data_IF_009457897771
#
_entry.id   IF_009457897771
#
_cell.length_a   1.000
_cell.length_b   1.000
_cell.length_c   1.000
_cell.angle_alpha   90.00
_cell.angle_beta   90.00
_cell.angle_gamma   90.00
#
_symmetry.space_group_name_H-M   'P 1'
#
loop_
_entity.id
_entity.type
_entity.pdbx_description
1 polymer ?
#
# COMPACT_ATOMS: atom_id res chain seq x y z
N UNK A 1 -2.17 9.66 11.14
CA UNK A 1 -3.53 9.49 10.81
C UNK A 1 -4.34 9.01 12.06
N UNK A 2 -3.56 9.06 13.57
CA UNK A 2 -4.08 9.19 14.89
C UNK A 2 -4.58 10.04 14.78
N UNK A 3 -4.31 11.51 14.77
CA UNK A 3 -5.37 13.04 14.97
C UNK A 3 -6.46 12.72 14.33
N UNK A 4 -6.63 12.02 13.03
CA UNK A 4 -7.91 12.34 12.09
C UNK A 4 -8.49 10.85 12.73
N UNK A 5 -8.14 10.06 13.37
CA UNK A 5 -9.06 8.75 14.15
C UNK A 5 -9.51 9.57 14.84
N UNK A 6 -9.19 10.08 15.64
CA UNK A 6 -9.19 10.90 17.11
C UNK A 6 -10.20 12.39 16.58
N UNK A 7 -10.24 12.80 16.18
CA UNK A 7 -11.11 13.79 15.77
C UNK A 7 -12.67 13.42 15.01
N UNK A 8 -12.27 12.85 14.15
CA UNK A 8 -13.63 12.01 13.33
C UNK A 8 -14.05 10.66 14.59
N UNK A 9 -13.63 10.30 15.24
CA UNK A 9 -14.13 9.38 16.94
C UNK A 9 -15.09 10.67 17.53
N UNK A 10 -14.18 11.95 17.83
CA UNK A 10 -15.02 13.01 18.41
C UNK A 10 -16.47 13.43 17.89
N UNK A 11 -16.54 13.56 16.75
CA UNK A 11 -17.42 14.48 16.23
C UNK A 11 -18.61 13.18 15.88
N UNK A 12 -18.19 11.93 15.01
CA UNK A 12 -19.02 11.13 14.79
C UNK A 12 -19.58 10.03 15.73
N UNK A 13 -18.90 9.47 17.01
CA UNK A 13 -18.73 8.88 17.78
C UNK A 13 -17.62 7.68 17.77
N UNK A 14 -17.57 7.06 18.95
CA UNK A 14 -16.09 6.12 19.18
C UNK A 14 -15.85 5.11 18.34
N UNK A 15 -15.05 5.01 17.78
CA UNK A 15 -14.84 3.87 16.44
C UNK A 15 -15.78 4.11 15.50
N UNK A 16 -16.14 4.96 15.09
CA UNK A 16 -17.06 5.47 13.57
C UNK A 16 -15.60 5.36 12.65
N UNK A 17 -14.55 6.30 12.71
CA UNK A 17 -13.49 6.47 12.03
C UNK A 17 -12.39 5.45 11.52
N UNK A 18 -12.68 4.07 12.70
CA UNK A 18 -11.89 2.96 11.88
C UNK A 18 -12.85 2.00 10.86
N UNK A 19 -14.46 2.26 10.87
CA UNK A 19 -15.19 1.28 10.39
C UNK A 19 -15.19 1.88 8.42
N UNK A 20 -15.48 3.50 8.86
CA UNK A 20 -15.39 3.76 7.29
C UNK A 20 -13.60 3.50 6.90
N UNK A 21 -12.95 4.12 7.04
CA UNK A 21 -11.44 3.81 7.01
C UNK A 21 -11.93 2.12 6.52
N UNK A 22 -11.76 1.40 7.48
CA UNK A 22 -11.65 0.25 6.51
C UNK A 22 -12.52 -0.21 5.48
N UNK A 23 -14.08 0.17 5.59
CA UNK A 23 -15.15 0.31 4.10
C UNK A 23 -14.39 1.13 3.18
N UNK A 24 -13.66 2.15 3.61
CA UNK A 24 -13.14 2.71 2.00
C UNK A 24 -11.92 1.81 1.82
N UNK A 25 -11.34 1.58 2.41
CA UNK A 25 -10.13 0.56 2.11
C UNK A 25 -10.57 -0.76 1.51
N UNK A 26 -11.56 -1.18 1.61
CA UNK A 26 -12.20 -2.37 1.13
C UNK A 26 -12.83 -2.19 -0.46
N UNK A 27 -13.22 -0.86 -0.26
CA UNK A 27 -14.02 -0.61 -1.43
C UNK A 27 -12.96 -0.10 -2.73
N UNK A 28 -12.11 0.44 -2.35
CA UNK A 28 -10.93 1.31 -3.13
C UNK A 28 -10.04 0.24 -3.28
N UNK A 29 -9.49 -1.00 -2.67
CA UNK A 29 -8.83 -2.50 -2.62
C UNK A 29 -9.65 -3.48 -3.91
N UNK A 30 -11.03 -3.54 -3.69
CA UNK A 30 -12.29 -4.08 -4.48
C UNK A 30 -11.97 -3.61 -5.68
N UNK A 31 -12.33 -2.16 -5.89
CA UNK A 31 -12.21 -1.49 -7.58
C UNK A 31 -10.66 -1.65 -8.33
N UNK A 32 -9.79 -1.28 -7.40
CA UNK A 32 -8.78 -1.53 -8.04
C UNK A 32 -8.20 -3.38 -8.53
N UNK A 33 -8.46 -4.40 -7.70
CA UNK A 33 -8.54 -5.47 -8.08
C UNK A 33 -9.51 -5.87 -8.86
N UNK A 34 -10.93 -5.35 -8.81
CA UNK A 34 -11.66 -5.35 -10.74
C UNK A 34 -11.27 -4.65 -12.01
N UNK A 35 -10.32 -3.48 -11.75
CA UNK A 35 -9.88 -3.10 -12.69
C UNK A 35 -8.51 -3.89 -13.15
N UNK A 36 -7.71 -4.20 -12.80
CA UNK A 36 -6.69 -5.20 -13.08
C UNK A 36 -6.69 -6.51 -13.55
N UNK A 37 -8.06 -6.68 -12.81
CA UNK A 37 -8.51 -8.16 -13.58
C UNK A 37 -9.03 -7.97 -15.10
N UNK A 38 -10.02 -6.97 -14.92
CA UNK A 38 -10.54 -6.87 -16.50
C UNK A 38 -9.49 -6.85 -17.42
N UNK A 39 -8.10 -5.39 -17.04
CA UNK A 39 -6.80 -5.03 -17.45
C UNK A 39 -6.15 -6.82 -18.30
N UNK A 40 -6.22 -7.51 -17.52
CA UNK A 40 -5.34 -8.90 -17.68
C UNK A 40 -6.03 -9.79 -18.43
N UNK A 41 -7.14 -9.51 -18.18
CA UNK A 41 -8.72 -10.35 -19.47
C UNK A 41 -8.70 -10.19 -20.96
N UNK A 42 -8.11 -8.84 -20.95
CA UNK A 42 -8.26 -7.97 -22.25
C UNK A 42 -6.92 -8.12 -22.84
N UNK A 43 -5.71 -8.32 -22.37
CA UNK A 43 -4.51 -8.95 -22.75
C UNK A 43 -4.49 -10.12 -22.94
N UNK A 44 -5.21 -10.96 -22.41
CA UNK A 44 -5.20 -12.44 -22.30
C UNK A 44 -5.99 -12.95 -23.80
N UNK A 45 -7.00 -11.83 -23.67
CA UNK A 45 -8.01 -12.19 -25.12
C UNK A 45 -7.49 -11.76 -26.24
N UNK A 46 -6.45 -10.57 -26.24
CA UNK A 46 -5.84 -10.01 -27.49
C UNK A 46 -4.69 -10.76 -27.62
N UNK A 47 -3.87 -11.57 -26.60
CA UNK A 47 -3.05 -12.21 -27.10
C UNK A 47 -3.68 -13.91 -27.41
N UNK A 48 -4.87 -14.25 -27.31
CA UNK A 48 -5.54 -15.79 -28.14
C UNK A 48 -5.89 -15.04 -29.31
N UNK A 49 -6.05 -13.55 -29.58
CA UNK A 49 -6.34 -13.40 -31.33
C UNK A 49 -5.62 -13.24 -31.74
N UNK A 50 -4.29 -12.99 -31.12
CA UNK A 50 -2.51 -12.98 -31.97
C UNK A 50 -1.95 -14.03 -32.24
N UNK A 51 -2.38 -15.07 -31.84
CA UNK A 51 -2.10 -17.05 -32.34
C UNK A 51 -0.85 -17.32 -31.26
N UNK A 52 -0.92 -16.93 -30.31
CA UNK A 52 0.66 -17.31 -29.17
C UNK A 52 0.05 -18.22 -27.86
N UNK A 53 -0.38 -19.29 -28.36
CA UNK A 53 -1.02 -19.92 -26.79
C UNK A 53 0.27 -20.21 -25.84
N UNK A 54 1.37 -20.62 -26.42
CA UNK A 54 2.63 -21.01 -25.38
C UNK A 54 3.23 -20.02 -24.79
N UNK A 55 3.59 -18.52 -24.82
CA UNK A 55 4.13 -18.08 -24.03
C UNK A 55 3.38 -17.52 -22.96
N UNK A 56 1.89 -17.45 -22.79
CA UNK A 56 1.04 -16.75 -22.21
C UNK A 56 0.86 -17.36 -21.05
N UNK A 57 0.93 -18.94 -21.43
CA UNK A 57 0.76 -19.67 -19.93
C UNK A 57 1.93 -19.74 -19.03
N UNK A 58 2.89 -19.56 -19.54
CA UNK A 58 4.64 -18.91 -18.36
C UNK A 58 4.02 -17.85 -18.14
N UNK A 59 3.22 -16.61 -18.38
CA UNK A 59 3.69 -15.38 -18.01
C UNK A 59 2.09 -15.30 -17.04
N UNK A 60 1.46 -15.95 -16.82
CA UNK A 60 0.09 -15.87 -16.07
C UNK A 60 0.77 -16.92 -14.91
N UNK A 61 1.36 -18.04 -15.42
CA UNK A 61 2.22 -18.72 -14.34
C UNK A 61 3.36 -18.11 -13.08
N UNK A 62 3.61 -17.48 -14.00
CA UNK A 62 4.58 -16.47 -12.99
C UNK A 62 4.65 -15.66 -12.29
N UNK A 63 3.12 -14.44 -12.87
CA UNK A 63 2.30 -13.39 -11.87
C UNK A 63 1.69 -14.27 -11.34
N UNK A 64 1.13 -15.59 -11.41
CA UNK A 64 0.77 -16.35 -9.86
C UNK A 64 1.40 -16.63 -9.44
N UNK A 65 2.63 -17.14 -9.58
CA UNK A 65 3.78 -17.41 -8.56
C UNK A 65 4.29 -15.99 -7.84
N UNK A 66 4.62 -14.91 -8.25
CA UNK A 66 4.68 -13.81 -7.65
C UNK A 66 3.28 -13.32 -6.85
N UNK A 67 2.67 -13.29 -7.30
CA UNK A 67 1.18 -13.14 -5.96
C UNK A 67 1.23 -13.82 -5.14
N UNK A 68 1.40 -15.45 -5.47
CA UNK A 68 1.83 -16.41 -4.10
C UNK A 68 2.46 -16.40 -3.28
N UNK A 69 3.63 -15.56 -3.69
CA UNK A 69 5.10 -14.97 -3.34
C UNK A 69 4.64 -14.00 -2.01
N UNK A 70 4.02 -13.17 -2.70
CA UNK A 70 3.84 -11.95 -2.00
C UNK A 70 2.74 -11.71 -1.16
N UNK A 71 1.85 -12.72 -1.29
CA UNK A 71 0.63 -13.66 -0.42
C UNK A 71 1.58 -14.21 0.93
N UNK A 72 2.49 -15.36 0.55
CA UNK A 72 3.31 -15.87 1.13
C UNK A 72 4.11 -14.59 2.21
N UNK A 73 4.37 -13.77 1.19
CA UNK A 73 5.69 -13.06 2.15
C UNK A 73 4.92 -11.60 3.17
N UNK A 74 3.62 -11.17 2.51
CA UNK A 74 2.88 -10.77 3.51
C UNK A 74 2.19 -11.54 4.38
N UNK A 75 1.71 -13.03 4.47
CA UNK A 75 1.56 -13.65 5.95
C UNK A 75 2.75 -13.88 6.57
N UNK A 76 4.14 -14.03 5.99
CA UNK A 76 5.27 -14.02 7.17
C UNK A 76 5.69 -12.61 7.69
N UNK A 77 5.18 -11.35 6.94
CA UNK A 77 5.57 -10.42 7.74
C UNK A 77 4.46 -10.18 8.38
N UNK A 78 3.06 -10.77 8.66
CA UNK A 78 1.81 -10.64 9.50
C UNK A 78 2.43 -11.41 10.82
N UNK A 79 3.73 -12.47 10.68
CA UNK A 79 3.80 -13.08 11.57
C UNK A 79 5.29 -12.25 12.17
N UNK A 80 5.54 -11.36 11.87
CA UNK A 80 6.98 -10.63 11.82
C UNK A 80 6.57 -8.97 12.47
N UNK A 81 5.24 -8.96 12.28
CA UNK A 81 4.60 -7.32 12.88
C UNK A 81 4.49 -7.45 14.33
N UNK A 82 6.14 -6.99 14.50
CA UNK A 82 6.37 -6.40 15.59
C UNK A 82 7.70 -5.71 15.27
N UNK A 83 7.12 -4.85 13.56
CA UNK A 83 7.76 -3.46 12.72
C UNK A 83 7.43 -2.53 12.24
N UNK A 84 6.95 -1.48 13.07
CA UNK A 84 6.53 -0.19 12.30
C UNK A 84 7.54 0.20 11.73
N UNK A 85 7.15 0.47 9.87
CA UNK A 85 7.86 0.63 9.31
C UNK A 85 7.33 2.15 8.58
N UNK A 86 6.10 2.49 8.72
CA UNK A 86 6.24 4.09 8.20
C UNK A 86 7.18 4.56 8.51
N UNK A 87 8.50 5.59 8.33
CA UNK A 87 9.22 6.54 8.77
C UNK A 87 8.59 7.55 7.44
N UNK A 88 8.46 8.67 7.68
CA UNK A 88 9.05 10.07 6.87
C UNK A 88 10.29 10.20 6.49
N UNK A 89 11.04 9.90 5.16
CA UNK A 89 12.30 10.62 4.99
C UNK A 89 12.14 11.64 6.32
N UNK A 90 13.83 11.23 7.08
CA UNK A 90 14.63 12.15 7.71
C UNK A 90 15.64 12.84 6.57
N UNK A 91 15.12 13.35 5.81
CA UNK A 91 16.46 14.25 5.35
C UNK A 91 15.54 15.41 5.89
N UNK A 92 16.63 15.80 6.64
CA UNK A 92 17.14 17.31 7.52
C UNK A 92 18.47 17.37 8.37
N UNK A 93 19.46 17.29 7.73
CA UNK A 93 21.12 17.15 8.70
C UNK A 93 20.61 18.06 9.72
N UNK A 94 21.78 16.95 10.91
CA UNK A 94 21.47 17.64 12.46
C UNK A 94 22.90 18.30 12.66
N UNK A 95 22.59 19.82 11.22
CA UNK A 95 23.45 20.67 11.30
C UNK A 95 22.99 21.64 11.44
N UNK A 96 22.02 22.16 11.56
CA UNK A 96 21.10 23.81 11.44
C UNK A 96 20.62 23.91 12.82
N UNK A 97 20.85 23.73 13.75
CA UNK A 97 20.53 24.20 15.28
C UNK A 97 21.67 25.07 15.72
N UNK A 98 22.77 24.93 15.51
CA UNK A 98 23.91 25.28 16.04
C UNK A 98 24.76 26.83 15.37
N UNK A 99 23.63 27.28 13.94
CA UNK A 99 23.75 28.71 13.60
C UNK A 99 22.73 29.83 14.52
N UNK A 100 21.70 29.20 14.63
CA UNK A 100 20.66 29.73 16.20
C UNK A 100 20.96 30.07 17.10
N UNK A 101 21.83 29.46 17.72
CA UNK A 101 22.57 29.73 19.17
C UNK A 101 23.77 30.60 19.34
N UNK A 102 24.82 30.95 18.15
CA UNK A 102 25.68 31.87 18.07
C UNK A 102 25.47 33.26 17.92
N UNK A 103 24.23 33.38 17.49
CA UNK A 103 23.15 34.77 17.19
C UNK A 103 22.38 35.26 18.29
N UNK A 104 22.36 34.56 19.48
CA UNK A 104 21.52 34.64 20.69
C UNK A 104 22.71 34.97 21.85
N UNK A 105 24.10 35.20 21.61
CA UNK A 105 24.67 35.22 22.92
C UNK A 105 25.98 36.30 22.74
N UNK A 106 25.76 37.12 21.82
CA UNK A 106 26.47 38.71 21.47
C UNK A 106 25.51 39.46 22.39
#
# INVERSE_FOLDING_TARGET
>A
MQALVTSLDMVAGNGVAKSYTALALQTISRRFRSLRDAIGSQLDAIRRKLGEPEAASRCIQRLRYVEQQLRQQRALQQLGVMRRAWRPQKGLPENSVTVLSIVSAA
#
